data_IF_031283015631
#
_entry.id   IF_031283015631
#
_cell.length_a   1.000
_cell.length_b   1.000
_cell.length_c   1.000
_cell.angle_alpha   90.00
_cell.angle_beta   90.00
_cell.angle_gamma   90.00
#
_symmetry.space_group_name_H-M   'P 1'
#
loop_
_entity.id
_entity.type
_entity.pdbx_description
1 polymer ?
#
# COMPACT_ATOMS: atom_id res chain seq x y z
N UNK A 1 57.30 -5.99 17.47
CA UNK A 1 56.96 -6.05 16.72
C UNK A 1 55.41 -6.48 16.51
N UNK A 2 53.90 -5.63 16.37
CA UNK A 2 52.70 -6.00 16.80
C UNK A 2 52.15 -6.04 15.55
N UNK A 3 51.67 -7.84 14.86
CA UNK A 3 50.73 -7.80 14.09
C UNK A 3 49.57 -6.81 14.11
N UNK A 4 49.81 -6.05 13.02
CA UNK A 4 48.75 -5.06 12.87
C UNK A 4 47.32 -5.85 12.50
N UNK A 5 46.50 -6.04 13.16
CA UNK A 5 45.07 -6.96 13.72
C UNK A 5 44.57 -6.54 11.78
N UNK A 6 44.10 -7.17 10.89
CA UNK A 6 43.72 -7.77 9.40
C UNK A 6 42.07 -7.58 9.57
N UNK A 7 42.09 -6.88 11.27
CA UNK A 7 40.56 -6.96 11.03
C UNK A 7 39.73 -6.07 10.43
N UNK A 8 39.98 -4.82 10.31
CA UNK A 8 39.40 -3.79 9.53
C UNK A 8 39.25 -3.98 7.72
N UNK A 9 40.08 -4.58 6.46
CA UNK A 9 39.69 -4.87 5.21
C UNK A 9 38.54 -6.07 5.46
N UNK A 10 38.68 -7.23 6.08
CA UNK A 10 37.89 -8.16 6.06
C UNK A 10 36.52 -7.59 6.33
N UNK A 11 36.14 -6.56 7.11
CA UNK A 11 34.68 -6.58 7.86
C UNK A 11 34.25 -5.50 6.93
N UNK A 12 35.18 -4.80 6.36
CA UNK A 12 34.45 -3.43 5.04
C UNK A 12 34.10 -4.52 3.89
N UNK A 13 34.85 -5.39 3.82
CA UNK A 13 34.68 -6.54 2.68
C UNK A 13 33.34 -7.11 2.72
N UNK A 14 33.43 -7.58 3.79
CA UNK A 14 31.78 -8.29 4.49
C UNK A 14 30.42 -7.54 4.12
N UNK A 15 30.63 -5.85 4.77
CA UNK A 15 29.78 -5.21 5.33
C UNK A 15 29.05 -4.90 3.68
N UNK A 16 30.46 -4.52 2.30
CA UNK A 16 30.04 -4.42 1.69
C UNK A 16 29.45 -5.15 0.43
N UNK A 17 29.63 -6.66 1.22
CA UNK A 17 28.87 -7.75 -0.12
C UNK A 17 27.43 -7.67 0.41
N UNK A 18 27.46 -7.36 1.62
CA UNK A 18 25.93 -7.22 2.48
C UNK A 18 25.25 -6.57 1.84
N UNK A 19 25.90 -5.21 1.34
CA UNK A 19 24.53 -4.06 0.91
C UNK A 19 24.23 -3.97 -0.23
N UNK A 20 25.00 -5.11 -1.30
CA UNK A 20 24.81 -5.76 -2.64
C UNK A 20 23.61 -6.34 -2.62
N UNK A 21 23.37 -6.97 -1.63
CA UNK A 21 22.38 -7.61 -1.26
C UNK A 21 20.93 -7.27 -0.68
N UNK A 22 20.97 -5.97 -0.59
CA UNK A 22 19.61 -4.68 -0.23
C UNK A 22 18.83 -5.39 -1.53
N UNK A 23 17.31 -6.24 -1.34
CA UNK A 23 16.50 -6.24 -2.41
C UNK A 23 15.65 -5.10 -2.31
N UNK A 24 14.84 -4.71 -3.37
CA UNK A 24 13.86 -3.34 -2.84
C UNK A 24 12.59 -4.48 -1.89
N UNK A 25 11.92 -3.48 -1.20
CA UNK A 25 11.03 -3.97 -0.39
C UNK A 25 9.60 -3.49 -1.12
N UNK A 26 8.68 -4.62 -1.46
CA UNK A 26 7.81 -4.19 -1.96
C UNK A 26 6.87 -3.31 -1.21
N UNK A 27 6.63 -2.29 -2.20
CA UNK A 27 5.57 -1.35 -1.27
C UNK A 27 4.04 -1.84 -1.21
N UNK A 28 3.44 -2.42 0.13
CA UNK A 28 2.56 -2.24 0.63
C UNK A 28 1.27 -1.62 0.42
N UNK A 29 0.44 -1.01 -0.48
CA UNK A 29 -0.48 -0.22 -0.45
C UNK A 29 -2.06 -1.07 0.14
N UNK A 30 -2.51 -0.34 0.46
CA UNK A 30 -3.61 -1.32 1.88
C UNK A 30 -5.12 -1.89 0.68
N UNK A 31 -4.77 -1.53 -0.61
CA UNK A 31 -6.25 -1.68 -1.48
C UNK A 31 -6.60 -2.77 -1.40
N UNK A 32 -5.77 -4.05 -1.55
CA UNK A 32 -6.21 -5.43 -1.27
C UNK A 32 -6.56 -5.67 0.08
N UNK A 33 -6.46 -4.95 1.25
CA UNK A 33 -7.25 -4.92 2.53
C UNK A 33 -9.05 -4.47 2.30
N UNK A 34 -9.43 -3.74 2.32
CA UNK A 34 -10.84 -3.22 1.40
C UNK A 34 -11.20 -3.60 0.18
N UNK A 35 -10.56 -4.01 -0.94
CA UNK A 35 -11.48 -4.17 -2.24
C UNK A 35 -10.13 -5.62 -2.94
N UNK A 36 -10.96 -6.08 -3.77
CA UNK A 36 -10.39 -6.61 -4.59
C UNK A 36 -10.48 -6.45 -6.09
N UNK A 37 -9.34 -6.55 -6.51
CA UNK A 37 -8.44 -5.59 -7.85
C UNK A 37 -9.15 -6.96 -9.08
N UNK A 38 -9.54 -7.80 -8.55
CA UNK A 38 -10.21 -9.33 -9.41
C UNK A 38 -11.72 -8.98 -10.27
N UNK A 39 -12.34 -8.43 -9.32
CA UNK A 39 -14.01 -7.94 -8.94
C UNK A 39 -14.10 -6.84 -9.24
N UNK A 40 -14.23 -6.04 -10.67
CA UNK A 40 -14.38 -4.65 -10.41
C UNK A 40 -15.93 -4.28 -10.76
N UNK A 41 -16.84 -3.60 -9.87
CA UNK A 41 -17.46 -2.98 -10.04
C UNK A 41 -17.94 -1.41 -10.55
N UNK A 42 -18.99 -0.72 -11.38
CA UNK A 42 -19.31 0.25 -11.61
C UNK A 42 -20.58 1.01 -10.51
N UNK A 43 -19.89 2.02 -9.59
CA UNK A 43 -20.92 2.62 -9.28
C UNK A 43 -21.48 3.18 -9.89
N UNK A 44 -22.72 4.03 -10.26
CA UNK A 44 -23.13 5.69 -10.58
C UNK A 44 -24.35 5.82 -9.80
N UNK A 45 -23.98 7.00 -9.02
CA UNK A 45 -25.20 7.08 -7.95
C UNK A 45 -24.62 8.84 -7.76
N UNK A 46 -25.14 9.33 -6.75
CA UNK A 46 -25.19 10.77 -6.13
C UNK A 46 -24.06 11.34 -5.05
N UNK A 47 -23.27 11.50 -5.51
CA UNK A 47 -22.13 11.36 -3.71
C UNK A 47 -22.80 12.52 -2.85
N UNK A 48 -22.90 11.67 -1.48
CA UNK A 48 -23.55 12.63 -0.52
C UNK A 48 -23.02 13.08 0.52
N UNK A 49 -21.29 12.52 0.61
CA UNK A 49 -20.80 12.73 1.56
C UNK A 49 -19.00 11.87 1.10
N UNK A 50 -17.86 12.91 1.58
CA UNK A 50 -16.70 13.06 1.47
C UNK A 50 -15.78 13.03 2.72
N UNK A 51 -15.18 12.64 3.10
CA UNK A 51 -14.24 12.44 4.47
C UNK A 51 -13.11 12.38 3.91
N UNK A 52 -12.28 13.50 4.18
CA UNK A 52 -11.14 13.96 3.74
C UNK A 52 -10.33 13.33 4.95
N UNK A 53 -9.64 11.91 4.47
CA UNK A 53 -8.78 11.28 6.03
C UNK A 53 -7.34 10.88 5.57
N UNK A 54 -6.60 11.52 6.37
CA UNK A 54 -5.37 10.25 5.99
C UNK A 54 -4.95 9.35 6.73
N UNK A 55 -4.37 8.01 6.18
CA UNK A 55 -4.13 8.05 4.66
C UNK A 55 -5.14 7.37 3.41
N UNK A 56 -6.21 7.31 4.17
CA UNK A 56 -7.17 7.04 3.08
C UNK A 56 -8.53 7.52 3.48
N UNK A 57 -9.11 8.44 2.03
CA UNK A 57 -10.32 9.16 2.08
C UNK A 57 -11.31 8.25 1.94
N UNK A 58 -12.44 8.58 1.92
CA UNK A 58 -13.61 7.58 1.84
C UNK A 58 -14.73 8.90 0.99
N UNK A 59 -15.64 8.21 -0.38
CA UNK A 59 -16.82 8.89 -0.68
C UNK A 59 -18.10 7.98 -0.44
N UNK A 60 -18.78 8.67 0.32
CA UNK A 60 -20.24 8.06 0.27
C UNK A 60 -21.36 7.97 -1.16
N UNK A 61 -22.33 7.32 -1.72
CA UNK A 61 -23.02 7.24 -2.62
C UNK A 61 -24.35 7.09 -2.45
N UNK A 62 -25.37 7.49 -2.72
CA UNK A 62 -26.56 6.71 -2.73
C UNK A 62 -26.55 6.34 -4.65
N UNK A 63 -26.97 4.91 -4.71
CA UNK A 63 -26.82 4.52 -5.92
C UNK A 63 -28.43 3.96 -6.36
N UNK A 64 -29.27 4.61 -7.18
CA UNK A 64 -30.64 4.17 -7.49
C UNK A 64 -30.19 2.47 -8.13
N UNK A 65 -31.32 1.95 -7.59
CA UNK A 65 -31.46 0.57 -8.70
C UNK A 65 -33.12 0.50 -9.24
N UNK A 66 -32.47 -0.30 -10.80
CA UNK A 66 -33.96 -0.59 -11.30
C UNK A 66 -35.52 -0.95 -10.58
N UNK A 67 -35.35 -1.63 -9.61
CA UNK A 67 -36.80 -1.56 -8.53
C UNK A 67 -36.28 -0.44 -7.73
N UNK A 68 -36.56 0.72 -7.85
CA UNK A 68 -36.43 1.96 -6.89
C UNK A 68 -36.07 1.94 -5.75
N UNK A 69 -35.67 1.08 -4.94
CA UNK A 69 -34.48 0.87 -4.12
C UNK A 69 -32.90 1.78 -4.39
N UNK A 70 -32.59 2.61 -3.72
CA UNK A 70 -31.53 3.33 -3.53
C UNK A 70 -30.25 2.60 -2.41
N UNK A 71 -29.64 1.72 -2.48
CA UNK A 71 -28.63 1.71 -1.68
C UNK A 71 -27.06 2.75 -1.73
N UNK A 72 -27.02 2.57 -0.57
CA UNK A 72 -26.00 3.16 -0.10
C UNK A 72 -24.55 2.87 0.06
N UNK A 73 -23.47 3.11 -0.60
CA UNK A 73 -22.23 2.79 -0.59
C UNK A 73 -21.30 3.90 0.04
N UNK A 74 -20.33 2.98 0.91
CA UNK A 74 -18.85 3.82 0.72
C UNK A 74 -17.59 2.98 -0.25
N UNK A 75 -16.85 4.56 -0.13
CA UNK A 75 -15.47 3.47 -1.18
C UNK A 75 -14.74 4.58 -1.03
#
# INVERSE_FOLDING_TARGET
MMARKLFGPAFVALGGAWLLHAAPLGAHHAFSTEFDAKQPITLKGTITRVEWINPHAWIHLDVPRDNGVVEKWMI
#
